data_IF_713105884404
#
_entry.id   IF_713105884404
#
_cell.length_a   1.000
_cell.length_b   1.000
_cell.length_c   1.000
_cell.angle_alpha   90.00
_cell.angle_beta   90.00
_cell.angle_gamma   90.00
#
_symmetry.space_group_name_H-M   'P 1'
#
loop_
_entity.id
_entity.type
_entity.pdbx_description
1 polymer ?
#
# COMPACT_ATOMS: atom_id res chain seq x y z
N UNK A 1 24.77 -1.47 11.78
CA UNK A 1 23.90 -0.55 13.47
C UNK A 1 22.47 -1.53 13.98
N UNK A 2 22.31 -1.59 15.06
CA UNK A 2 20.98 -2.13 15.43
C UNK A 2 20.60 -1.08 16.32
N UNK A 3 18.59 -1.22 16.10
CA UNK A 3 17.92 -0.45 16.18
C UNK A 3 16.66 -1.36 17.49
N UNK A 4 16.33 -0.33 18.24
CA UNK A 4 15.49 -1.15 19.35
C UNK A 4 13.95 -0.91 19.07
N UNK A 5 13.50 -1.82 19.09
CA UNK A 5 11.79 -1.40 18.90
C UNK A 5 10.79 -2.78 19.56
N UNK A 6 9.68 -2.36 19.97
CA UNK A 6 8.71 -3.09 19.93
C UNK A 6 7.48 -3.43 19.00
N UNK A 7 6.76 -4.06 19.59
CA UNK A 7 5.24 -4.73 18.45
C UNK A 7 3.82 -4.59 20.25
N UNK A 8 3.10 -3.80 19.20
CA UNK A 8 2.14 -3.58 19.84
C UNK A 8 1.00 -4.01 19.48
N UNK A 9 -0.47 -4.06 20.24
CA UNK A 9 -1.77 -3.88 19.89
C UNK A 9 -2.76 -3.62 20.92
N UNK A 10 -4.17 -3.98 21.11
CA UNK A 10 -4.94 -3.69 21.90
C UNK A 10 -4.15 -4.53 23.33
N UNK A 11 -3.50 -5.59 23.01
CA UNK A 11 -3.03 -6.33 24.95
C UNK A 11 -2.13 -5.44 25.57
N UNK A 12 -1.95 -4.45 24.97
CA UNK A 12 -0.88 -3.35 25.76
C UNK A 12 -1.81 -1.92 26.24
N UNK A 13 -2.88 -1.96 26.08
CA UNK A 13 -3.62 -1.11 26.95
C UNK A 13 -3.49 0.27 26.62
N UNK A 14 -3.18 1.18 27.42
CA UNK A 14 -2.93 2.42 27.44
C UNK A 14 -1.52 3.00 27.09
N UNK A 15 -1.22 2.78 26.43
CA UNK A 15 0.29 3.31 26.01
C UNK A 15 0.89 4.67 26.50
N UNK A 16 1.73 4.72 27.68
CA UNK A 16 2.55 6.52 27.69
C UNK A 16 3.95 6.81 26.94
N UNK A 17 3.85 6.80 25.20
CA UNK A 17 4.35 6.96 24.34
C UNK A 17 5.66 7.73 24.36
N UNK A 18 5.17 9.04 25.41
CA UNK A 18 6.26 10.04 25.78
C UNK A 18 7.43 9.08 26.89
N UNK A 19 6.88 8.33 27.67
CA UNK A 19 8.08 7.49 28.43
C UNK A 19 8.70 6.43 27.48
N UNK A 20 7.92 5.80 26.56
CA UNK A 20 8.77 4.80 25.77
C UNK A 20 9.62 5.44 24.71
N UNK A 21 9.31 6.94 24.47
CA UNK A 21 10.47 7.32 23.70
C UNK A 21 11.55 7.75 24.41
N UNK A 22 11.53 7.26 25.61
CA UNK A 22 12.68 7.91 26.40
C UNK A 22 13.63 6.61 26.96
N UNK A 23 13.03 5.14 26.91
CA UNK A 23 13.67 3.80 27.04
C UNK A 23 14.88 3.12 26.33
N UNK A 24 14.92 4.11 25.03
CA UNK A 24 16.02 3.57 24.21
C UNK A 24 14.84 2.89 23.16
N UNK A 25 13.65 2.83 23.04
CA UNK A 25 12.90 2.39 21.40
C UNK A 25 13.38 3.45 21.01
N UNK A 26 13.31 2.91 19.51
CA UNK A 26 13.59 3.69 18.25
C UNK A 26 12.28 3.41 17.10
N UNK A 27 11.63 2.32 17.38
CA UNK A 27 10.44 1.85 16.42
C UNK A 27 9.45 1.24 16.78
N UNK A 28 8.64 0.99 16.37
CA UNK A 28 7.01 0.57 16.98
C UNK A 28 6.46 -0.28 15.54
N UNK A 29 6.01 -1.24 15.79
CA UNK A 29 5.35 -1.81 15.04
C UNK A 29 3.89 -1.87 15.82
N UNK A 30 2.85 -1.74 15.21
CA UNK A 30 1.34 -1.40 15.32
C UNK A 30 0.15 -2.37 14.85
N UNK A 31 -0.37 -3.18 15.44
CA UNK A 31 -1.38 -3.93 15.18
C UNK A 31 -2.15 -3.29 14.29
N UNK A 32 -2.60 -3.62 12.57
CA UNK A 32 -3.42 -2.54 12.45
C UNK A 32 -4.82 -3.08 12.31
N UNK A 33 -4.67 -4.70 12.36
CA UNK A 33 -6.23 -5.71 12.36
C UNK A 33 -5.68 -6.67 11.46
N UNK A 34 -7.10 -7.46 11.59
CA UNK A 34 -6.95 -8.95 11.29
C UNK A 34 -8.02 -9.56 10.25
N UNK A 35 -8.07 -10.76 10.21
CA UNK A 35 -8.91 -11.75 9.46
C UNK A 35 -9.08 -13.11 10.35
N UNK A 36 -8.49 -13.26 11.23
CA UNK A 36 -8.32 -14.04 12.11
C UNK A 36 -9.77 -14.52 12.83
N UNK A 37 -10.86 -13.86 13.29
CA UNK A 37 -11.95 -13.78 13.93
C UNK A 37 -12.75 -12.98 12.87
N UNK A 38 -12.70 -13.13 11.54
CA UNK A 38 -13.49 -12.20 10.49
C UNK A 38 -13.07 -11.08 10.40
N UNK A 39 -13.07 -9.98 9.44
CA UNK A 39 -12.27 -8.82 9.14
C UNK A 39 -12.36 -8.00 9.92
N UNK A 40 -11.72 -7.57 10.37
CA UNK A 40 -11.71 -5.71 11.73
C UNK A 40 -10.69 -5.14 11.58
N UNK A 41 -10.35 -3.96 12.12
CA UNK A 41 -9.92 -3.02 12.42
C UNK A 41 -9.33 -3.14 13.93
N UNK A 42 -8.00 -3.31 14.43
CA UNK A 42 -7.53 -3.22 15.77
C UNK A 42 -8.06 -1.46 16.15
N UNK A 43 -9.03 -1.84 17.61
CA UNK A 43 -9.70 -0.98 18.30
C UNK A 43 -8.25 0.22 18.99
N UNK A 44 -6.84 -0.29 19.19
CA UNK A 44 -5.76 0.58 19.26
C UNK A 44 -5.26 1.07 18.23
N UNK A 45 -5.60 1.00 17.23
CA UNK A 45 -4.54 1.20 15.55
C UNK A 45 -4.43 2.58 16.05
N UNK A 46 -5.39 3.27 15.69
CA UNK A 46 -5.54 4.91 15.14
C UNK A 46 -4.44 5.82 16.67
N UNK A 47 -4.91 5.51 18.18
CA UNK A 47 -4.33 5.76 19.14
C UNK A 47 -2.75 5.68 18.58
N UNK A 48 -2.46 4.06 18.92
CA UNK A 48 -0.92 3.65 18.92
C UNK A 48 -0.25 4.30 17.82
N UNK A 49 -0.38 4.54 16.35
CA UNK A 49 -0.20 4.54 15.88
C UNK A 49 0.01 6.39 15.11
N UNK A 50 -0.58 7.04 16.36
CA UNK A 50 -0.81 8.94 16.57
C UNK A 50 -0.14 9.15 17.38
N UNK A 51 -0.17 8.25 18.61
CA UNK A 51 0.60 8.13 19.83
C UNK A 51 2.50 8.09 19.59
N UNK A 52 2.43 6.88 18.65
CA UNK A 52 4.02 6.62 18.52
C UNK A 52 4.84 7.76 17.56
N UNK A 53 3.78 8.13 16.76
CA UNK A 53 4.08 9.52 15.20
C UNK A 53 4.50 10.64 16.19
N UNK A 54 3.59 11.16 17.44
CA UNK A 54 4.25 12.09 17.66
C UNK A 54 5.16 12.20 19.07
N UNK A 55 5.29 10.88 19.18
CA UNK A 55 6.83 10.40 20.25
C UNK A 55 7.92 10.52 19.57
N UNK A 56 8.04 11.03 18.07
CA UNK A 56 9.26 10.51 17.21
C UNK A 56 9.72 9.22 17.17
N UNK A 57 8.96 8.44 17.21
CA UNK A 57 9.18 6.89 17.05
C UNK A 57 9.00 6.56 15.53
N UNK A 58 9.76 6.27 14.69
CA UNK A 58 9.86 5.27 13.92
C UNK A 58 8.40 3.80 13.66
N UNK A 59 7.46 4.50 12.35
CA UNK A 59 6.19 3.60 13.07
C UNK A 59 6.04 2.84 11.91
N UNK A 60 5.78 1.04 12.39
CA UNK A 60 5.62 0.23 11.10
C UNK A 60 4.14 -0.05 11.41
N UNK A 61 3.23 -1.31 10.68
CA UNK A 61 2.53 -1.38 11.20
C UNK A 61 1.78 -3.55 10.36
N UNK A 62 1.49 -4.02 11.06
CA UNK A 62 0.77 -5.54 10.88
C UNK A 62 -0.27 -5.65 11.38
N UNK A 63 -0.79 -7.07 10.33
CA UNK A 63 -1.86 -7.34 9.86
C UNK A 63 -2.09 -8.94 10.64
N UNK A 64 -2.77 -9.49 10.62
CA UNK A 64 -3.00 -10.92 11.37
C UNK A 64 -3.97 -11.50 10.80
N UNK A 65 -3.86 -12.70 9.69
CA UNK A 65 -4.54 -13.29 8.92
C UNK A 65 -5.39 -14.17 9.63
N UNK A 66 -4.84 -14.25 10.63
CA UNK A 66 -5.24 -16.10 10.98
C UNK A 66 -4.83 -17.15 10.28
N UNK A 67 -6.04 -18.25 11.09
CA UNK A 67 -5.53 -19.92 10.42
C UNK A 67 -6.59 -20.22 8.66
N UNK A 68 -6.49 -19.25 8.19
CA UNK A 68 -7.36 -19.17 7.44
C UNK A 68 -7.01 -18.65 5.94
N UNK A 69 -5.69 -18.28 6.14
CA UNK A 69 -5.02 -17.72 4.99
C UNK A 69 -3.86 -18.50 4.28
N UNK A 70 -4.99 -19.35 3.46
CA UNK A 70 -4.26 -20.33 3.09
C UNK A 70 -4.63 -20.82 1.16
N UNK A 71 -4.43 -19.38 1.00
CA UNK A 71 -5.22 -19.36 -0.84
C UNK A 71 -4.87 -17.76 -1.14
N UNK A 72 -4.80 -17.86 -2.61
CA UNK A 72 -4.54 -16.94 -3.10
C UNK A 72 -5.58 -15.98 -2.78
N UNK A 73 -6.64 -16.56 -2.64
CA UNK A 73 -7.83 -15.13 -2.92
C UNK A 73 -7.69 -14.71 -1.28
N UNK A 74 -7.36 -15.32 -0.38
CA UNK A 74 -7.07 -14.90 1.15
C UNK A 74 -6.47 -14.36 0.99
N UNK A 75 -4.95 -14.35 0.51
CA UNK A 75 -3.34 -13.00 0.29
C UNK A 75 -4.20 -12.00 -0.24
N UNK A 76 -5.21 -12.06 -1.24
CA UNK A 76 -6.19 -10.85 -1.71
C UNK A 76 -6.74 -10.00 -1.12
N UNK A 77 -7.92 -10.58 -0.35
CA UNK A 77 -8.51 -9.92 0.27
C UNK A 77 -8.11 -9.78 1.78
N UNK A 78 -7.03 -9.94 2.45
CA UNK A 78 -6.00 -9.48 3.37
C UNK A 78 -5.59 -8.52 2.64
N UNK A 79 -4.58 -7.97 1.71
CA UNK A 79 -3.53 -7.02 1.62
C UNK A 79 -4.94 -5.95 0.99
N UNK A 80 -5.63 -5.95 0.41
CA UNK A 80 -6.59 -4.90 -0.02
C UNK A 80 -6.96 -4.41 1.69
N UNK A 81 -7.58 -5.56 2.38
CA UNK A 81 -8.11 -5.02 3.45
C UNK A 81 -7.39 -4.05 4.38
N UNK A 82 -6.11 -4.69 4.46
CA UNK A 82 -4.69 -4.04 5.24
C UNK A 82 -4.47 -2.45 4.04
N UNK A 83 -4.84 -2.18 2.85
CA UNK A 83 -4.95 -1.37 2.14
C UNK A 83 -5.40 -0.40 2.74
N UNK A 84 -6.94 -0.87 3.02
CA UNK A 84 -7.88 0.08 3.24
C UNK A 84 -7.82 0.79 4.89
N UNK A 85 -7.43 -0.22 5.61
CA UNK A 85 -6.90 0.45 7.42
C UNK A 85 -5.52 2.12 7.61
N UNK A 86 -4.59 1.25 6.53
CA UNK A 86 -3.85 1.88 6.32
C UNK A 86 -3.45 3.33 5.36
N UNK A 87 -4.62 3.27 4.25
CA UNK A 87 -4.83 4.49 3.47
C UNK A 87 -4.51 5.84 4.54
N UNK A 88 -3.68 6.96 3.54
CA UNK A 88 -3.13 8.35 3.83
C UNK A 88 -2.57 8.43 5.01
N UNK A 89 -1.73 7.08 5.39
CA UNK A 89 -0.73 7.03 6.53
C UNK A 89 0.95 7.01 5.87
N UNK A 90 1.75 6.85 6.71
CA UNK A 90 3.11 7.01 6.37
C UNK A 90 3.77 6.16 7.21
N UNK A 91 4.46 5.19 7.00
CA UNK A 91 5.55 4.83 7.82
C UNK A 91 6.60 4.22 7.63
N UNK A 92 7.95 4.48 8.62
CA UNK A 92 9.03 4.93 8.54
C UNK A 92 9.85 2.88 8.85
N UNK A 93 8.86 2.06 9.23
CA UNK A 93 9.29 0.92 9.01
C UNK A 93 8.70 -0.05 8.12
N UNK A 94 8.90 -0.96 7.62
CA UNK A 94 8.08 -1.89 6.81
C UNK A 94 6.87 -2.04 7.46
N UNK A 95 5.30 -2.63 6.13
CA UNK A 95 4.55 -3.04 7.05
C UNK A 95 3.91 -4.47 6.96
N UNK A 96 3.76 -5.55 7.80
CA UNK A 96 4.53 -6.90 8.02
C UNK A 96 3.03 -7.23 7.56
N UNK A 97 3.09 -8.65 6.98
CA UNK A 97 1.96 -9.76 7.42
C UNK A 97 2.52 -11.00 8.46
N UNK A 98 1.71 -10.92 9.60
CA UNK A 98 2.08 -11.92 10.62
C UNK A 98 1.38 -13.62 10.13
N UNK A 99 2.23 -14.27 10.32
CA UNK A 99 1.90 -15.72 9.56
C UNK A 99 2.14 -16.32 11.14
N UNK A 100 1.45 -16.15 11.97
CA UNK A 100 1.08 -17.32 13.24
C UNK A 100 0.05 -18.46 13.39
N UNK A 101 -1.01 -18.31 12.37
CA UNK A 101 -2.51 -19.20 12.70
C UNK A 101 -2.43 -20.11 11.84
N UNK A 102 -1.50 -20.34 10.71
CA UNK A 102 -2.21 -21.70 10.01
C UNK A 102 -1.07 -22.67 10.24
N UNK A 103 -1.60 -23.80 9.65
CA UNK A 103 -0.89 -24.99 9.66
C UNK A 103 0.18 -25.86 9.12
N UNK A 104 0.86 -26.86 9.48
CA UNK A 104 1.73 -27.16 9.01
C UNK A 104 1.30 -28.22 7.07
N UNK A 105 -0.27 -28.59 7.26
CA UNK A 105 -0.47 -28.73 6.40
C UNK A 105 -1.36 -27.88 5.23
N UNK A 106 -1.48 -26.92 5.49
CA UNK A 106 -1.77 -25.81 4.75
C UNK A 106 -0.20 -25.06 3.88
N UNK A 107 1.19 -25.60 4.22
CA UNK A 107 2.28 -25.12 3.94
C UNK A 107 2.17 -24.37 2.22
N UNK A 108 1.76 -24.94 1.18
CA UNK A 108 1.35 -24.44 -0.09
C UNK A 108 0.39 -23.43 0.16
N UNK A 109 -0.40 -23.63 0.68
CA UNK A 109 -1.94 -22.69 0.70
C UNK A 109 -1.05 -21.14 1.11
N UNK A 110 -0.60 -21.31 2.86
CA UNK A 110 -0.09 -20.66 3.18
C UNK A 110 1.34 -19.74 2.13
N UNK A 111 2.23 -20.17 1.71
CA UNK A 111 3.14 -19.46 0.73
C UNK A 111 2.07 -18.46 -0.12
N UNK A 112 1.66 -19.46 -0.70
CA UNK A 112 0.43 -18.67 -2.23
C UNK A 112 -0.16 -17.34 -1.89
N UNK A 113 -0.62 -17.53 -0.43
CA UNK A 113 -1.40 -16.40 0.16
C UNK A 113 -0.81 -15.27 0.56
N UNK A 114 0.74 -16.02 0.68
CA UNK A 114 1.58 -14.66 1.29
C UNK A 114 2.35 -14.14 0.60
N UNK A 115 2.84 -14.60 -0.86
CA UNK A 115 3.08 -13.99 -2.15
C UNK A 115 2.27 -12.93 -2.88
N UNK A 116 0.76 -13.24 -2.69
CA UNK A 116 -0.24 -12.70 -3.28
C UNK A 116 -0.51 -11.56 -2.07
N UNK A 117 -0.85 -11.74 -0.81
CA UNK A 117 -0.05 -9.83 -0.59
C UNK A 117 0.64 -9.64 -0.47
N UNK A 118 1.66 -10.15 -0.39
CA UNK A 118 2.79 -8.83 -0.55
C UNK A 118 3.22 -8.63 -1.74
N UNK A 119 2.96 -9.12 -2.78
CA UNK A 119 3.00 -8.69 -4.31
C UNK A 119 1.70 -7.17 -4.22
N UNK A 120 0.46 -7.46 -3.75
CA UNK A 120 -0.53 -6.32 -3.70
C UNK A 120 -0.04 -5.42 -2.80
N UNK A 121 0.97 -5.65 -1.57
CA UNK A 121 1.25 -4.32 -1.09
C UNK A 121 2.54 -3.73 -1.83
N UNK A 122 3.05 -4.28 -2.13
CA UNK A 122 4.31 -4.16 -2.87
C UNK A 122 3.89 -2.81 -4.27
N UNK A 123 2.71 -3.70 -5.29
CA UNK A 123 2.43 -2.71 -6.28
C UNK A 123 1.55 -1.63 -5.79
N UNK A 124 0.86 -1.66 -3.95
CA UNK A 124 0.68 -0.67 -3.59
C UNK A 124 1.71 0.71 -3.41
N UNK A 125 2.77 0.24 -3.63
CA UNK A 125 3.98 1.37 -2.83
C UNK A 125 4.51 1.22 -1.88
N UNK A 126 4.31 0.12 -0.81
CA UNK A 126 4.57 -0.27 0.40
C UNK A 126 5.99 -1.27 0.27
N UNK A 127 6.65 -1.29 1.52
CA UNK A 127 7.94 -1.90 1.46
C UNK A 127 6.90 -3.07 2.42
N UNK A 128 6.74 -4.07 1.58
CA UNK A 128 6.12 -5.52 3.00
C UNK A 128 7.20 -6.22 3.55
N UNK A 129 6.90 -6.85 4.39
CA UNK A 129 7.76 -7.76 5.10
C UNK A 129 6.72 -8.76 5.84
N UNK A 130 7.53 -9.90 5.55
CA UNK A 130 6.77 -11.14 6.69
C UNK A 130 7.21 -11.01 7.89
N UNK A 131 6.32 -11.33 8.88
CA UNK A 131 6.38 -11.79 10.10
C UNK A 131 6.47 -13.32 10.54
N UNK A 132 7.29 -14.09 11.31
CA UNK A 132 6.76 -15.14 11.53
C UNK A 132 7.83 -16.04 12.66
N UNK A 133 6.98 -17.09 13.27
CA UNK A 133 8.21 -17.58 14.24
C UNK A 133 9.36 -18.75 13.31
N UNK A 134 10.84 -18.87 14.01
CA UNK A 134 12.07 -18.92 12.92
C UNK A 134 11.57 -20.68 12.98
N UNK A 135 11.00 -21.63 13.73
CA UNK A 135 10.11 -22.78 13.26
C UNK A 135 8.72 -23.01 13.65
N UNK A 136 8.06 -22.54 13.70
CA UNK A 136 6.74 -22.37 14.03
C UNK A 136 5.98 -21.36 13.16
N UNK A 137 6.51 -20.95 11.77
CA UNK A 137 5.75 -20.41 10.62
C UNK A 137 6.82 -20.65 9.74
N UNK A 138 8.25 -20.18 9.85
CA UNK A 138 9.08 -20.58 8.54
C UNK A 138 9.49 -21.65 8.09
N UNK A 139 9.72 -22.26 9.03
CA UNK A 139 10.38 -24.18 8.85
C UNK A 139 9.17 -24.73 8.53
N UNK A 140 7.87 -24.60 9.15
CA UNK A 140 7.23 -25.57 9.24
C UNK A 140 5.96 -24.96 8.32
N UNK A 141 5.52 -24.10 8.30
CA UNK A 141 4.71 -23.83 7.64
C UNK A 141 4.57 -23.01 6.32
N UNK A 142 6.02 -22.54 5.47
CA UNK A 142 5.53 -21.64 4.71
C UNK A 142 7.39 -22.16 4.00
N UNK A 143 6.95 -22.36 2.45
CA UNK A 143 7.97 -22.92 1.62
C UNK A 143 8.87 -21.33 1.43
N UNK A 144 10.04 -21.34 2.20
CA UNK A 144 10.76 -20.33 2.63
C UNK A 144 11.42 -19.48 0.98
N UNK A 145 12.13 -20.73 0.50
CA UNK A 145 12.63 -20.26 -0.36
C UNK A 145 12.12 -19.63 -1.99
N UNK A 146 10.37 -19.98 -1.81
CA UNK A 146 9.36 -19.21 -2.35
C UNK A 146 9.08 -17.47 -1.89
N UNK A 147 10.08 -17.15 -0.63
CA UNK A 147 9.34 -15.88 -0.17
C UNK A 147 10.83 -15.38 0.07
N UNK A 148 12.33 -15.63 -0.57
CA UNK A 148 13.72 -15.15 -0.56
C UNK A 148 13.61 -13.68 -1.21
N UNK A 149 12.89 -13.30 -1.77
CA UNK A 149 12.50 -11.32 -2.07
C UNK A 149 12.41 -10.68 -1.20
N UNK A 150 11.53 -11.05 -0.49
CA UNK A 150 10.52 -10.42 0.68
C UNK A 150 11.53 -10.20 2.04
N UNK A 151 11.62 -9.13 3.00
CA UNK A 151 12.17 -9.12 4.10
C UNK A 151 11.86 -10.11 5.38
N UNK A 152 12.55 -10.75 6.04
CA UNK A 152 11.74 -11.23 6.88
C UNK A 152 11.98 -10.30 8.66
N UNK A 153 10.83 -10.45 9.25
CA UNK A 153 11.07 -10.08 10.89
C UNK A 153 10.91 -11.78 11.42
N UNK A 154 11.64 -12.12 12.14
CA UNK A 154 11.69 -13.43 12.54
C UNK A 154 11.57 -13.40 14.18
N UNK A 155 10.45 -14.13 14.61
CA UNK A 155 10.65 -14.30 16.27
C UNK A 155 11.28 -15.26 16.42
N UNK A 156 12.03 -15.22 17.59
CA UNK A 156 12.79 -16.51 18.71
C UNK A 156 13.29 -16.13 19.48
N UNK A 157 12.90 -16.58 20.34
CA UNK A 157 12.97 -16.49 21.86
C UNK A 157 14.06 -17.08 22.62
N UNK A 158 14.97 -16.72 23.37
CA UNK A 158 16.26 -17.15 24.39
C UNK A 158 17.15 -17.64 23.49
N UNK A 159 17.55 -17.41 21.75
CA UNK A 159 18.19 -17.42 21.22
C UNK A 159 18.61 -17.31 19.86
N UNK A 160 19.34 -16.45 19.18
CA UNK A 160 19.26 -16.16 17.68
C UNK A 160 18.41 -17.19 16.76
N UNK A 161 17.86 -16.61 15.65
CA UNK A 161 17.39 -17.47 14.71
C UNK A 161 18.19 -18.73 14.23
N UNK A 162 17.56 -19.52 13.65
CA UNK A 162 18.35 -20.92 13.27
C UNK A 162 17.98 -21.33 11.46
N UNK A 163 17.16 -21.14 11.72
CA UNK A 163 16.27 -21.72 10.69
C UNK A 163 16.34 -20.36 8.81
N UNK A 164 16.28 -18.88 9.37
CA UNK A 164 15.95 -18.02 8.66
C UNK A 164 16.87 -17.50 9.01
N UNK A 165 18.42 -17.26 7.83
CA UNK A 165 19.65 -17.40 8.30
C UNK A 165 19.88 -15.40 7.53
N UNK A 166 18.84 -15.14 7.09
CA UNK A 166 18.72 -13.61 6.56
C UNK A 166 17.22 -13.20 7.31
N UNK A 167 17.38 -11.88 7.87
CA UNK A 167 16.67 -11.33 8.06
C UNK A 167 16.81 -9.73 8.80
N UNK A 168 15.65 -9.24 8.49
CA UNK A 168 15.97 -7.76 8.74
C UNK A 168 15.71 -7.85 10.51
N UNK A 169 14.95 -7.48 10.57
CA UNK A 169 14.43 -7.88 12.30
C UNK A 169 14.07 -8.99 12.57
N UNK A 170 14.34 -8.88 14.42
CA UNK A 170 14.56 -10.53 15.03
C UNK A 170 13.57 -9.83 16.41
N UNK A 171 12.57 -10.66 16.75
CA UNK A 171 11.77 -10.09 17.47
C UNK A 171 12.54 -11.37 18.49
N UNK A 172 12.91 -10.79 19.56
CA UNK A 172 14.23 -11.78 21.02
C UNK A 172 13.40 -12.05 22.19
N UNK A 173 11.92 -11.41 22.80
CA UNK A 173 11.40 -11.69 23.38
C UNK A 173 9.88 -10.99 23.45
N UNK A 174 9.31 -11.75 24.03
CA UNK A 174 7.94 -11.38 24.00
C UNK A 174 7.19 -10.98 25.53
N UNK A 175 8.43 -10.82 26.86
CA UNK A 175 8.02 -11.31 27.91
C UNK A 175 8.85 -9.65 28.59
N UNK A 176 9.26 -8.93 28.08
CA UNK A 176 9.76 -7.90 28.74
C UNK A 176 8.84 -6.69 28.85
N UNK A 177 9.36 -5.53 29.62
CA UNK A 177 8.89 -4.59 30.27
C UNK A 177 9.58 -3.02 29.37
N UNK A 178 8.08 -2.08 29.25
CA UNK A 178 9.27 -1.01 28.97
C UNK A 178 8.57 0.27 29.68
N UNK A 179 9.26 1.07 30.34
CA UNK A 179 8.29 2.16 30.61
C UNK A 179 7.50 3.02 29.57
N UNK A 180 6.07 3.09 30.15
CA UNK A 180 4.78 3.53 29.28
C UNK A 180 4.30 2.06 29.29
N UNK A 181 4.35 1.20 29.40
CA UNK A 181 3.88 0.38 29.13
C UNK A 181 3.30 -0.35 30.63
N UNK A 182 2.10 -0.50 30.84
CA UNK A 182 2.13 -1.11 32.37
C UNK A 182 0.99 -1.99 32.16
N UNK A 183 -0.08 -2.17 31.67
CA UNK A 183 -0.65 -3.20 31.80
C UNK A 183 -0.14 -4.42 31.56
N UNK A 184 0.62 -4.86 30.44
CA UNK A 184 1.42 -6.43 30.44
C UNK A 184 2.88 -5.70 29.67
N UNK A 185 3.10 -7.29 29.82
CA UNK A 185 4.95 -7.52 28.84
C UNK A 185 4.35 -6.90 27.40
N UNK A 186 5.46 -6.90 26.92
CA UNK A 186 5.78 -6.13 25.33
C UNK A 186 6.99 -6.71 24.92
N UNK A 187 6.44 -7.07 23.47
CA UNK A 187 7.19 -7.79 22.38
C UNK A 187 9.03 -6.89 22.34
N UNK A 188 9.77 -7.09 22.22
CA UNK A 188 10.88 -6.81 21.96
C UNK A 188 11.63 -7.31 20.79
N UNK A 189 12.14 -6.53 19.81
CA UNK A 189 12.50 -6.10 18.62
C UNK A 189 13.90 -5.56 18.38
N UNK A 190 14.87 -6.04 17.44
CA UNK A 190 15.93 -5.66 17.10
C UNK A 190 15.78 -5.52 15.62
N UNK A 191 16.08 -4.22 14.98
CA UNK A 191 16.26 -4.05 13.65
C UNK A 191 18.08 -4.43 12.82
N UNK A 192 18.19 -4.44 11.96
CA UNK A 192 19.26 -4.33 11.71
C UNK A 192 19.38 -4.12 10.27
N UNK A 193 18.47 -3.55 9.55
CA UNK A 193 18.41 -2.80 8.85
C UNK A 193 17.86 -1.27 8.64
N UNK A 194 18.70 -0.38 7.91
CA UNK A 194 18.22 1.36 8.24
C UNK A 194 16.54 1.48 7.66
N UNK A 195 15.97 0.51 7.77
CA UNK A 195 14.16 0.82 6.94
C UNK A 195 14.10 2.33 7.09
N UNK A 196 14.12 3.23 8.03
CA UNK A 196 13.33 4.17 7.47
C UNK A 196 13.78 5.12 6.74
N UNK A 197 15.29 5.22 6.29
CA UNK A 197 16.21 5.56 5.25
C UNK A 197 16.09 4.14 4.14
N UNK A 198 15.62 3.20 4.00
CA UNK A 198 15.64 2.64 2.65
C UNK A 198 14.31 3.05 2.10
N UNK A 199 13.49 3.06 3.06
CA UNK A 199 11.83 3.15 2.55
C UNK A 199 11.88 4.77 1.91
N UNK A 200 12.33 5.83 2.69
CA UNK A 200 11.98 7.17 2.52
C UNK A 200 12.84 7.24 1.18
N UNK A 201 13.84 6.80 0.72
CA UNK A 201 14.94 7.28 -0.44
C UNK A 201 14.06 6.43 -1.63
N UNK A 202 13.60 5.27 -1.17
CA UNK A 202 12.78 4.61 -2.30
C UNK A 202 11.59 5.23 -2.55
N UNK A 203 10.73 6.72 -1.56
CA UNK A 203 9.88 7.04 -1.65
C UNK A 203 8.67 6.00 -1.62
N UNK A 204 8.46 4.83 -0.45
CA UNK A 204 7.49 3.94 -0.31
C UNK A 204 7.08 4.02 0.79
N UNK A 205 5.81 3.89 1.25
CA UNK A 205 4.99 3.67 2.59
C UNK A 205 4.41 5.26 2.57
N UNK A 206 4.36 5.54 1.75
CA UNK A 206 3.23 7.11 2.12
C UNK A 206 4.10 8.31 1.48
N UNK A 207 5.41 7.68 1.61
CA UNK A 207 6.57 9.15 1.60
C UNK A 207 6.85 9.44 -0.54
N UNK A 208 6.73 10.46 -0.59
CA UNK A 208 7.49 10.75 -1.87
C UNK A 208 9.32 11.18 -1.97
N UNK A 209 9.76 10.01 -2.98
CA UNK A 209 10.95 10.39 -3.32
C UNK A 209 12.34 11.81 -3.49
N UNK A 210 11.29 12.91 -3.10
CA UNK A 210 11.73 13.67 -3.20
C UNK A 210 12.33 14.03 -1.50
N UNK A 211 12.50 13.56 -0.54
CA UNK A 211 12.58 13.87 0.24
C UNK A 211 14.22 13.30 1.40
N UNK A 212 15.41 13.55 0.80
CA UNK A 212 16.72 13.06 1.77
C UNK A 212 16.97 14.67 2.50
N UNK A 213 16.18 14.85 3.88
CA UNK A 213 16.80 15.76 4.61
C UNK A 213 17.99 15.22 5.31
N UNK A 214 18.81 15.67 5.05
CA UNK A 214 20.44 16.15 5.80
C UNK A 214 20.21 17.18 6.22
N UNK A 215 20.98 17.42 7.71
CA UNK A 215 20.84 18.62 8.82
C UNK A 215 20.71 19.11 8.54
N UNK A 216 20.03 20.75 8.81
CA UNK A 216 20.08 21.77 8.84
C UNK A 216 21.36 22.71 9.36
N UNK A 217 21.49 23.61 8.43
CA UNK A 217 22.93 24.76 8.49
C UNK A 217 22.69 25.45 7.37
N UNK A 218 21.96 26.55 7.72
CA UNK A 218 21.92 28.18 7.02
C UNK A 218 21.09 28.30 5.25
N UNK A 219 20.49 28.89 5.41
CA UNK A 219 19.81 29.66 4.13
C UNK A 219 20.86 30.62 3.64
N UNK A 220 21.11 30.94 2.26
CA UNK A 220 20.12 31.90 1.74
C UNK A 220 19.66 31.35 0.20
N UNK A 221 18.77 31.94 -0.36
CA UNK A 221 18.58 32.64 -1.63
C UNK A 221 17.94 31.30 -2.78
N UNK A 222 16.84 31.25 -3.08
CA UNK A 222 15.97 30.47 -4.04
C UNK A 222 16.46 31.02 -5.46
N UNK A 223 16.12 30.25 -6.55
CA UNK A 223 15.83 29.84 -7.76
C UNK A 223 14.84 29.07 -8.06
N UNK A 224 14.04 29.74 -8.56
CA UNK A 224 12.60 29.40 -9.80
C UNK A 224 13.09 29.20 -10.36
N UNK A 225 12.64 27.73 -10.90
CA UNK A 225 12.31 26.73 -12.22
C UNK A 225 11.49 25.58 -11.90
N UNK A 226 10.46 24.98 -12.98
CA UNK A 226 9.76 25.72 -14.02
C UNK A 226 8.93 24.44 -14.29
N UNK A 227 7.67 25.20 -14.84
CA UNK A 227 6.79 23.89 -15.60
C UNK A 227 7.15 23.22 -17.02
N UNK A 228 6.75 21.98 -17.05
CA UNK A 228 7.49 21.42 -18.74
C UNK A 228 6.24 21.74 -19.52
N UNK A 229 6.93 22.47 -20.75
CA UNK A 229 6.87 22.87 -21.84
C UNK A 229 6.14 21.44 -23.02
N UNK A 230 5.61 21.85 -24.01
CA UNK A 230 4.78 21.28 -24.49
C UNK A 230 5.35 19.59 -25.00
N UNK A 231 4.20 19.18 -25.86
CA UNK A 231 4.39 18.06 -27.23
C UNK A 231 5.14 17.64 -27.89
N UNK A 232 5.69 16.29 -27.44
CA UNK A 232 6.20 15.48 -28.02
C UNK A 232 5.92 14.02 -28.72
N UNK A 233 5.51 13.89 -29.67
CA UNK A 233 4.67 13.14 -30.05
C UNK A 233 5.74 11.31 -30.09
N UNK A 234 6.45 11.07 -29.46
CA UNK A 234 6.88 9.81 -28.60
C UNK A 234 6.16 8.81 -28.38
N UNK A 235 5.80 7.79 -28.32
CA UNK A 235 5.38 6.79 -26.79
C UNK A 235 6.63 6.78 -26.07
N UNK A 236 5.36 6.98 -24.69
CA UNK A 236 6.19 7.05 -23.77
C UNK A 236 5.27 5.79 -22.55
N UNK A 237 6.19 5.12 -22.15
CA UNK A 237 5.97 4.07 -21.11
C UNK A 237 5.29 4.70 -19.93
N UNK A 238 3.71 4.34 -19.43
CA UNK A 238 3.52 4.59 -18.25
C UNK A 238 3.00 3.12 -17.54
N UNK A 239 3.58 3.21 -15.98
CA UNK A 239 3.17 2.39 -15.34
C UNK A 239 2.10 3.17 -14.42
N UNK A 240 0.89 1.99 -14.55
CA UNK A 240 -0.21 2.10 -13.62
C UNK A 240 -0.57 2.36 -12.62
N UNK A 241 -0.54 3.33 -11.83
CA UNK A 241 -0.76 3.39 -10.27
C UNK A 241 -2.28 2.51 -9.86
N UNK A 242 -1.84 2.74 -8.48
CA UNK A 242 -3.49 2.59 -7.71
C UNK A 242 -3.92 3.65 -7.66
N UNK A 243 -5.37 2.93 -8.22
CA UNK A 243 -6.88 3.74 -8.10
C UNK A 243 -6.76 4.74 -9.86
N UNK A 244 -5.51 4.67 -10.45
CA UNK A 244 -5.42 4.49 -11.93
C UNK A 244 -7.23 3.70 -12.82
N UNK A 245 -7.27 4.48 -13.39
CA UNK A 245 -8.53 3.63 -14.83
C UNK A 245 -7.68 3.90 -16.00
N UNK A 246 -8.20 3.64 -16.96
CA UNK A 246 -7.65 3.29 -18.20
C UNK A 246 -8.31 4.51 -18.59
N UNK A 247 -9.27 5.37 -18.09
CA UNK A 247 -9.89 6.52 -18.62
C UNK A 247 -8.93 7.79 -18.33
N UNK A 248 -8.81 7.83 -16.87
CA UNK A 248 -7.52 8.58 -16.01
C UNK A 248 -6.38 8.90 -17.29
N UNK A 249 -6.14 7.42 -17.41
CA UNK A 249 -4.38 7.79 -17.95
C UNK A 249 -5.21 8.47 -19.13
N UNK A 250 -5.63 7.88 -19.97
CA UNK A 250 -6.09 8.02 -21.61
C UNK A 250 -6.65 9.79 -21.35
N UNK A 251 -7.14 10.41 -20.49
CA UNK A 251 -7.32 12.25 -20.37
C UNK A 251 -5.76 12.62 -19.86
N UNK A 252 -5.13 12.12 -19.00
CA UNK A 252 -3.88 12.58 -18.95
C UNK A 252 -2.93 12.91 -20.18
N UNK A 253 -3.06 11.68 -20.99
CA UNK A 253 -2.19 11.81 -21.92
C UNK A 253 -2.41 12.43 -23.15
N UNK A 254 -4.25 12.97 -23.30
CA UNK A 254 -4.91 13.50 -24.20
C UNK A 254 -5.30 12.58 -25.63
N UNK A 255 -5.74 11.28 -25.52
CA UNK A 255 -5.76 10.09 -26.02
C UNK A 255 -7.38 9.32 -25.95
N UNK A 256 -7.60 8.31 -26.06
CA UNK A 256 -8.26 7.59 -26.00
C UNK A 256 -8.17 6.21 -25.10
N UNK A 257 -9.42 5.51 -24.27
CA UNK A 257 -9.15 4.50 -23.91
C UNK A 257 -8.67 3.19 -24.85
N UNK A 258 -9.71 3.10 -26.16
CA UNK A 258 -9.93 2.68 -27.59
C UNK A 258 -8.41 2.20 -28.03
N UNK A 259 -7.66 3.68 -27.74
CA UNK A 259 -6.41 4.11 -28.63
C UNK A 259 -5.47 3.01 -27.15
N UNK A 260 -5.50 3.67 -26.24
CA UNK A 260 -4.85 2.32 -25.31
C UNK A 260 -5.10 1.52 -25.20
N UNK A 261 -6.06 0.71 -25.44
CA UNK A 261 -6.53 -0.88 -25.88
C UNK A 261 -6.06 -1.60 -26.72
N UNK A 262 -5.79 -0.59 -28.04
CA UNK A 262 -5.41 -1.19 -29.12
C UNK A 262 -3.67 -1.38 -29.39
N UNK A 263 -3.42 -0.23 -28.51
CA UNK A 263 -1.89 0.24 -28.45
C UNK A 263 -1.20 -0.50 -27.94
N UNK A 264 -1.78 -1.48 -26.81
CA UNK A 264 -1.36 -2.53 -25.86
C UNK A 264 -1.62 -3.66 -25.64
N UNK A 265 -2.44 -3.81 -26.65
CA UNK A 265 -3.53 -5.22 -26.58
C UNK A 265 -4.11 -5.68 -25.24
N UNK A 266 -4.67 -5.05 -24.51
CA UNK A 266 -5.97 -5.03 -23.27
C UNK A 266 -6.89 -5.86 -23.58
N UNK A 267 -7.02 -7.05 -23.15
CA UNK A 267 -8.45 -8.03 -23.29
C UNK A 267 -9.72 -7.53 -22.87
N UNK A 268 -9.10 -6.75 -21.35
CA UNK A 268 -10.19 -5.91 -20.72
C UNK A 268 -10.01 -4.87 -20.19
N UNK A 269 -10.38 -3.55 -20.60
CA UNK A 269 -10.33 -2.02 -20.49
C UNK A 269 -10.60 -1.97 -18.76
N UNK A 270 -11.79 -2.53 -18.26
CA UNK A 270 -12.29 -2.37 -16.92
C UNK A 270 -11.03 -2.91 -15.72
N UNK A 271 -10.12 -3.80 -16.46
CA UNK A 271 -9.16 -4.55 -15.33
C UNK A 271 -7.79 -4.34 -15.95
N UNK A 272 -7.58 -3.11 -15.21
CA UNK A 272 -5.79 -2.88 -15.24
C UNK A 272 -5.33 -3.20 -13.92
N UNK A 273 -3.97 -3.36 -13.93
CA UNK A 273 -3.54 -3.75 -12.78
C UNK A 273 -2.31 -2.48 -12.44
N UNK A 274 -1.86 -2.18 -11.45
CA UNK A 274 -1.11 -1.36 -10.98
C UNK A 274 0.00 -2.36 -10.62
N UNK A 275 1.53 -1.43 -11.38
CA UNK A 275 2.20 -1.96 -11.51
C UNK A 275 2.73 -2.20 -13.15
N UNK A 276 1.73 -2.33 -13.81
CA UNK A 276 1.43 -2.82 -15.13
C UNK A 276 2.08 -1.83 -16.11
N UNK A 277 2.89 -1.68 -17.26
CA UNK A 277 3.50 -0.64 -17.77
C UNK A 277 2.52 -0.91 -19.33
N UNK A 278 2.11 0.04 -19.58
CA UNK A 278 1.20 0.38 -20.63
C UNK A 278 2.23 1.27 -21.80
N UNK A 279 2.20 0.89 -23.26
CA UNK A 279 2.86 2.21 -23.77
C UNK A 279 1.08 3.22 -24.09
N UNK A 280 1.63 4.56 -23.74
CA UNK A 280 0.76 5.58 -24.04
C UNK A 280 1.54 6.53 -25.37
N UNK A 281 0.97 7.22 -25.98
CA UNK A 281 0.98 7.96 -26.72
C UNK A 281 -0.22 9.53 -26.99
N UNK A 282 0.94 10.50 -26.66
CA UNK A 282 0.31 11.72 -26.63
C UNK A 282 -1.01 12.35 -27.80
N UNK A 283 -2.01 12.06 -27.85
CA UNK A 283 -2.90 12.21 -28.89
C UNK A 283 -2.47 13.31 -29.55
N UNK A 284 -2.39 13.65 -30.77
CA UNK A 284 -2.99 15.28 -31.53
C UNK A 284 -4.48 15.56 -30.69
N UNK A 285 -4.69 16.45 -30.29
CA UNK A 285 -6.25 17.27 -30.07
C UNK A 285 -6.77 17.03 -31.74
N UNK A 286 -7.91 16.27 -31.65
CA UNK A 286 -9.01 16.08 -32.49
C UNK A 286 -9.63 17.55 -32.18
N UNK A 287 -10.01 18.35 -33.41
CA UNK A 287 -10.75 19.32 -33.39
C UNK A 287 -11.72 19.74 -32.69
N UNK A 288 -12.51 20.16 -31.80
CA UNK A 288 -13.71 20.36 -30.89
C UNK A 288 -14.79 20.82 -32.36
N UNK A 289 -15.51 20.13 -32.39
CA UNK A 289 -16.55 20.34 -32.82
C UNK A 289 -17.78 19.23 -33.24
N UNK A 290 -18.55 18.81 -32.04
CA UNK A 290 -20.13 17.79 -32.24
C UNK A 290 -20.65 17.80 -31.13
N UNK A 291 -21.61 18.97 -31.21
CA UNK A 291 -22.76 19.51 -30.36
C UNK A 291 -23.65 18.40 -30.30
N UNK A 292 -23.89 17.10 -29.43
CA UNK A 292 -24.21 16.09 -29.94
C UNK A 292 -24.94 15.70 -28.28
N UNK A 293 -26.50 15.65 -27.90
CA UNK A 293 -26.96 15.51 -26.91
C UNK A 293 -27.96 14.29 -26.66
N UNK A 294 -27.08 13.70 -24.99
CA UNK A 294 -27.70 12.19 -25.29
C UNK A 294 -28.42 12.21 -24.13
N UNK A 295 -29.54 11.52 -23.77
CA UNK A 295 -30.51 11.80 -22.73
C UNK A 295 -30.06 10.11 -22.21
N UNK A 296 -29.80 10.39 -20.49
CA UNK A 296 -29.55 9.29 -19.86
C UNK A 296 -30.71 8.22 -19.70
N UNK A 297 -30.95 7.15 -19.79
CA UNK A 297 -31.98 5.84 -20.01
C UNK A 297 -31.37 5.26 -18.24
N UNK A 298 -32.76 4.77 -17.93
CA UNK A 298 -32.74 3.42 -16.40
C UNK A 298 -31.58 2.72 -16.66
N UNK A 299 -30.07 2.52 -16.18
CA UNK A 299 -29.32 1.58 -16.06
C UNK A 299 -27.86 2.18 -16.93
N UNK A 300 -28.47 3.74 -17.27
CA UNK A 300 -26.76 3.58 -17.99
C UNK A 300 -25.48 4.38 -17.18
N UNK A 301 -24.46 3.97 -17.52
CA UNK A 301 -23.62 4.70 -16.46
C UNK A 301 -22.95 5.65 -17.32
N UNK A 302 -21.98 6.64 -16.96
CA UNK A 302 -20.89 7.86 -17.65
C UNK A 302 -20.13 7.04 -18.42
N UNK A 303 -19.33 6.10 -17.79
CA UNK A 303 -18.36 4.89 -18.88
C UNK A 303 -19.33 4.40 -19.97
N UNK A 304 -20.59 3.73 -20.29
CA UNK A 304 -20.64 3.38 -21.02
C UNK A 304 -21.14 4.29 -21.78
N UNK A 305 -22.01 5.45 -21.57
CA UNK A 305 -22.30 6.38 -22.81
C UNK A 305 -20.98 7.31 -23.02
N UNK A 306 -19.91 7.36 -22.60
CA UNK A 306 -18.75 7.88 -23.33
C UNK A 306 -17.81 7.12 -23.86
N UNK A 307 -17.87 5.62 -23.64
CA UNK A 307 -17.61 4.70 -24.76
C UNK A 307 -18.46 4.74 -25.90
N UNK A 308 -19.78 4.61 -25.78
CA UNK A 308 -20.66 4.89 -26.91
C UNK A 308 -20.67 6.57 -28.03
N UNK A 309 -19.90 7.43 -27.16
CA UNK A 309 -20.10 8.74 -28.17
C UNK A 309 -18.63 8.85 -28.55
N UNK A 310 -17.52 7.71 -28.17
CA UNK A 310 -16.31 8.44 -28.20
C UNK A 310 -15.97 9.38 -27.12
N UNK A 311 -15.94 9.07 -26.36
CA UNK A 311 -15.89 10.57 -25.56
C UNK A 311 -14.98 10.38 -24.23
N UNK A 312 -14.58 11.00 -23.17
CA UNK A 312 -14.18 10.35 -22.20
C UNK A 312 -15.46 10.65 -20.50
N UNK A 313 -15.26 9.96 -19.72
CA UNK A 313 -16.14 10.52 -18.26
C UNK A 313 -15.71 11.95 -17.85
N UNK A 314 -14.59 12.24 -17.86
CA UNK A 314 -13.78 13.30 -17.46
C UNK A 314 -14.64 14.47 -18.47
N UNK A 315 -14.52 14.27 -19.70
CA UNK A 315 -15.11 15.16 -20.31
C UNK A 315 -16.74 15.64 -20.62
N UNK A 316 -17.55 14.53 -19.92
CA UNK A 316 -18.77 14.15 -20.04
C UNK A 316 -18.84 15.13 -18.63
N UNK A 317 -18.17 15.02 -17.60
CA UNK A 317 -18.48 15.44 -16.49
C UNK A 317 -17.62 17.43 -16.12
N UNK A 318 -17.15 17.41 -16.55
CA UNK A 318 -16.47 18.89 -17.32
C UNK A 318 -17.52 19.74 -18.11
N UNK A 319 -18.15 19.07 -19.20
CA UNK A 319 -19.29 19.64 -20.36
C UNK A 319 -20.35 19.77 -19.21
N UNK A 320 -20.74 19.15 -18.55
CA UNK A 320 -22.19 18.96 -17.96
C UNK A 320 -22.24 19.32 -16.47
N UNK A 321 -20.85 19.76 -15.99
CA UNK A 321 -20.77 20.57 -14.31
C UNK A 321 -21.64 19.44 -13.91
N UNK A 322 -20.94 17.73 -13.51
CA UNK A 322 -21.17 16.69 -12.92
C UNK A 322 -20.49 16.72 -11.57
N UNK A 323 -21.03 16.64 -10.48
CA UNK A 323 -20.59 16.58 -8.88
C UNK A 323 -19.73 15.29 -8.94
N UNK A 324 -20.79 14.40 -8.92
CA UNK A 324 -20.67 12.93 -8.67
C UNK A 324 -20.60 11.82 -10.08
N UNK A 325 -19.50 11.42 -10.45
CA UNK A 325 -19.53 10.48 -11.60
C UNK A 325 -20.30 9.37 -11.72
N UNK A 326 -20.32 9.00 -10.27
CA UNK A 326 -21.14 7.68 -10.13
C UNK A 326 -22.81 7.90 -9.95
N UNK A 327 -22.88 9.18 -10.32
CA UNK A 327 -24.18 9.52 -9.69
C UNK A 327 -25.06 10.36 -10.82
N UNK A 328 -25.56 9.68 -11.89
CA UNK A 328 -26.45 10.28 -12.87
C UNK A 328 -27.85 9.82 -13.08
N UNK A 329 -28.70 10.48 -13.24
CA UNK A 329 -30.49 10.51 -13.46
C UNK A 329 -31.01 10.23 -14.38
N UNK A 330 -32.12 9.27 -14.50
CA UNK A 330 -32.33 8.77 -15.85
C UNK A 330 -33.11 10.35 -15.75
N UNK A 331 -33.02 10.86 -17.46
CA UNK A 331 -33.92 11.69 -18.44
C UNK A 331 -32.61 13.14 -18.06
N UNK A 332 -31.80 12.52 -17.25
CA UNK A 332 -31.15 13.84 -17.96
C UNK A 332 -30.41 13.92 -18.94
N UNK A 333 -30.30 15.23 -19.63
CA UNK A 333 -29.76 15.88 -20.60
C UNK A 333 -27.96 15.96 -20.37
N UNK A 334 -27.24 15.12 -21.18
CA UNK A 334 -25.66 15.20 -21.06
C UNK A 334 -25.40 15.52 -22.60
N UNK A 335 -24.14 16.72 -22.62
CA UNK A 335 -23.78 17.57 -23.65
C UNK A 335 -23.13 16.75 -24.28
N UNK A 336 -22.46 16.36 -25.34
CA UNK A 336 -21.36 15.04 -25.62
C UNK A 336 -20.72 16.05 -26.62
N UNK A 337 -19.35 15.85 -26.49
CA UNK A 337 -18.36 16.67 -26.89
C UNK A 337 -16.49 15.89 -27.04
#
# INVERSE_FOLDING_TARGET
>A
MEFYGIDVSHYQGNIDWNAVAKTGINFAFVKAGGSEDGIYTESMFEKNYAGAKASGLNVGAYYFPGSNFTSEEAGIADARRFLDIIAGKTFEMPVAIDLEGTKPEDKDGATIATIAFCKIMEAAGYYVMIYGGDIFSFNDRLNLGELDEFDKWVARYGSEPQYVKEYGIWQYSSTDYVDGITENTVDKDVAYKNYPEIIKNAGLNGFSSDAVDEPENETPDEPAIEEPEESSDEPVTYVIQSGDTLSEIAARYNTTVDELVELNGIDNPDLIYPGNEITVKAGSSRDDDCDVAYQVRPGDTLSEIAARYNTTVGRLVEVNGIDNPDLIYPDTILKIK
#
